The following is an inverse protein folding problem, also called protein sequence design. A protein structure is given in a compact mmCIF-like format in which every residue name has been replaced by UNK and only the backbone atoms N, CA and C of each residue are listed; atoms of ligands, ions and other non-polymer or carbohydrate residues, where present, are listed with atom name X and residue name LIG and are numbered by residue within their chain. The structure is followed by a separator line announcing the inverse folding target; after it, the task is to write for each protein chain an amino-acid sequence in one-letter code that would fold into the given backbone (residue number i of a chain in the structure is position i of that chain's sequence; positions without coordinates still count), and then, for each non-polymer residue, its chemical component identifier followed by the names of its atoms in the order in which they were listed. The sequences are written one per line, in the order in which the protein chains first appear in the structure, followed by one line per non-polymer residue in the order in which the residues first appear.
data_IF_152585043863
#
_entry.id   IF_152585043863
#
_cell.length_a   1.000
_cell.length_b   1.000
_cell.length_c   1.000
_cell.angle_alpha   90.00
_cell.angle_beta   90.00
_cell.angle_gamma   90.00
#
_symmetry.space_group_name_H-M   'P 1'
#
loop_
_entity.id
_entity.type
_entity.pdbx_description
1 polymer ?
#
# COMPACT_ATOMS: atom_id res chain seq x y z
N UNK A 1 25.08 0.54 15.82
CA UNK A 1 24.96 0.25 16.86
C UNK A 1 24.79 1.35 18.15
N UNK A 2 23.74 1.16 19.13
CA UNK A 2 23.21 3.00 19.36
C UNK A 2 23.34 2.73 20.93
N UNK A 3 23.53 3.13 21.78
CA UNK A 3 23.02 3.60 23.28
C UNK A 3 22.03 3.93 23.51
N UNK A 4 21.22 3.16 24.00
CA UNK A 4 19.70 4.29 24.21
C UNK A 4 20.04 4.50 25.63
N UNK A 5 19.83 5.87 26.15
CA UNK A 5 19.31 6.83 27.01
C UNK A 5 18.04 7.11 26.93
N UNK A 6 17.92 7.87 28.58
CA UNK A 6 16.16 8.50 28.86
C UNK A 6 16.09 10.03 27.75
N UNK A 7 16.71 10.15 27.44
CA UNK A 7 17.05 11.23 26.58
C UNK A 7 16.85 11.03 24.83
N UNK A 8 17.63 9.80 24.53
CA UNK A 8 17.47 9.87 22.96
C UNK A 8 16.32 8.42 22.26
N UNK A 9 16.10 7.80 23.42
CA UNK A 9 14.59 6.61 23.23
C UNK A 9 13.95 6.97 22.38
N UNK A 10 13.06 8.72 22.35
CA UNK A 10 12.01 8.50 21.52
C UNK A 10 12.68 8.68 19.92
N UNK A 11 13.86 9.85 20.04
CA UNK A 11 14.44 9.97 18.32
C UNK A 11 15.24 8.42 17.94
N UNK A 12 15.79 7.90 18.67
CA UNK A 12 16.79 6.64 18.08
C UNK A 12 15.63 5.43 17.73
N UNK A 13 14.69 5.23 18.60
CA UNK A 13 14.12 4.37 18.80
C UNK A 13 12.66 4.21 18.64
N UNK A 14 12.01 4.76 19.06
CA UNK A 14 10.24 5.34 18.62
C UNK A 14 10.76 5.77 17.06
N UNK A 15 11.37 7.04 16.86
CA UNK A 15 10.92 7.76 15.28
C UNK A 15 12.34 7.01 14.40
N UNK A 16 13.66 6.51 15.00
CA UNK A 16 14.35 5.46 14.04
C UNK A 16 13.56 4.27 13.64
N UNK A 17 12.86 3.89 14.87
CA UNK A 17 12.12 2.55 13.91
C UNK A 17 10.54 3.18 12.77
N UNK A 18 10.47 3.75 12.72
CA UNK A 18 9.90 4.69 11.55
C UNK A 18 10.09 4.36 10.07
N UNK A 19 11.89 4.61 9.91
CA UNK A 19 12.30 4.29 8.95
C UNK A 19 13.06 3.35 8.69
N UNK A 20 13.50 2.53 9.86
CA UNK A 20 14.02 1.26 9.84
C UNK A 20 13.97 0.32 10.71
N UNK A 21 13.24 -0.78 10.84
CA UNK A 21 13.73 -1.80 11.61
C UNK A 21 14.84 -1.40 12.90
N UNK A 22 14.35 -1.25 14.13
CA UNK A 22 15.36 -1.38 15.45
C UNK A 22 15.33 -2.36 16.19
N UNK A 23 16.54 -3.04 16.54
CA UNK A 23 16.80 -4.30 17.28
C UNK A 23 16.96 -3.89 18.58
N UNK A 24 16.19 -3.80 19.80
CA UNK A 24 16.95 -3.20 20.99
C UNK A 24 17.70 -4.65 21.61
N UNK A 25 18.27 -4.40 22.16
CA UNK A 25 19.32 -5.38 22.95
C UNK A 25 19.73 -5.10 24.57
N UNK A 26 18.52 -5.19 25.38
CA UNK A 26 18.60 -5.36 26.77
C UNK A 26 19.20 -6.45 27.88
N UNK A 27 20.65 -5.25 28.31
CA UNK A 27 21.91 -5.99 28.86
C UNK A 27 22.02 -5.37 30.09
N UNK A 28 23.05 -5.97 31.05
CA UNK A 28 24.07 -5.41 32.13
C UNK A 28 24.92 -5.94 31.94
N UNK A 29 26.24 -5.60 32.94
CA UNK A 29 27.52 -6.05 32.57
C UNK A 29 27.73 -7.05 33.96
N UNK A 30 26.94 -7.52 34.20
CA UNK A 30 26.86 -8.54 34.85
C UNK A 30 26.07 -9.57 34.69
N UNK A 31 25.65 -9.64 33.47
CA UNK A 31 25.05 -10.82 32.45
C UNK A 31 25.88 -11.30 32.05
N UNK A 32 26.03 -12.83 32.23
CA UNK A 32 26.78 -13.58 31.53
C UNK A 32 26.46 -14.21 30.37
N UNK A 33 24.97 -14.52 29.86
CA UNK A 33 24.96 -14.56 28.83
C UNK A 33 24.81 -13.59 27.81
N UNK A 34 24.50 -12.27 28.12
CA UNK A 34 24.50 -10.80 27.49
C UNK A 34 26.39 -10.97 26.71
N UNK A 35 26.78 -11.30 27.54
CA UNK A 35 28.37 -11.27 26.72
C UNK A 35 28.90 -12.14 26.15
N UNK A 36 27.81 -13.06 25.51
CA UNK A 36 28.06 -14.16 24.16
C UNK A 36 27.15 -13.73 23.45
N UNK A 37 25.89 -13.07 23.49
CA UNK A 37 24.78 -12.77 22.61
C UNK A 37 25.26 -11.49 21.91
N UNK A 38 26.02 -10.19 22.41
CA UNK A 38 26.62 -9.23 21.98
C UNK A 38 27.31 -9.34 21.04
N UNK A 39 28.28 -9.96 20.48
CA UNK A 39 28.81 -9.82 19.22
C UNK A 39 28.36 -10.86 18.13
N UNK A 40 27.68 -11.43 18.67
CA UNK A 40 26.55 -12.09 17.34
C UNK A 40 25.57 -10.96 16.98
N UNK A 41 24.80 -10.67 17.90
CA UNK A 41 24.31 -9.15 17.38
C UNK A 41 25.13 -7.95 16.51
N UNK A 42 25.95 -7.85 17.11
CA UNK A 42 27.21 -6.72 16.17
C UNK A 42 27.76 -7.53 15.09
N UNK A 43 27.58 -8.87 14.80
CA UNK A 43 28.15 -9.15 13.19
C UNK A 43 26.43 -9.38 12.52
N UNK A 44 25.69 -9.65 13.00
CA UNK A 44 24.24 -9.81 12.56
C UNK A 44 24.20 -8.18 11.53
N UNK A 45 24.18 -7.67 12.31
CA UNK A 45 24.17 -5.63 11.95
C UNK A 45 25.01 -5.40 10.94
N UNK A 46 26.16 -6.00 11.33
CA UNK A 46 27.14 -5.80 9.88
C UNK A 46 26.89 -6.59 8.59
N UNK A 47 26.33 -8.00 8.76
CA UNK A 47 26.49 -8.84 7.80
C UNK A 47 24.33 -8.34 6.90
N UNK A 48 23.62 -7.65 7.70
CA UNK A 48 22.81 -7.18 7.10
C UNK A 48 22.84 -5.42 6.73
N UNK A 49 23.91 -5.02 6.25
CA UNK A 49 24.51 -4.10 5.60
C UNK A 49 23.58 -2.65 6.11
N UNK A 50 22.82 -2.64 7.21
CA UNK A 50 22.29 -1.85 7.55
C UNK A 50 20.80 -1.76 7.72
N UNK A 51 20.32 -2.71 6.96
CA UNK A 51 18.71 -3.25 6.57
C UNK A 51 18.10 -2.85 8.36
N UNK A 52 18.54 -3.01 9.24
CA UNK A 52 18.12 -2.92 10.62
C UNK A 52 19.33 -1.99 11.08
N UNK A 53 18.92 -1.55 12.58
CA UNK A 53 19.67 -1.09 13.70
C UNK A 53 20.02 -1.84 14.47
N UNK A 54 21.04 -2.15 15.48
CA UNK A 54 20.91 -3.00 16.64
C UNK A 54 21.03 -1.30 17.91
N UNK A 55 20.65 -1.27 18.67
CA UNK A 55 20.11 -0.83 19.82
C UNK A 55 20.64 -0.97 21.07
N UNK A 56 21.49 -1.08 22.38
CA UNK A 56 21.74 -1.71 23.67
C UNK A 56 21.15 -0.44 24.58
N UNK A 57 20.25 -1.40 25.65
CA UNK A 57 19.93 -0.37 26.66
C UNK A 57 20.31 -1.31 27.98
N UNK A 58 21.40 -0.66 28.36
CA UNK A 58 21.75 -1.13 30.32
C UNK A 58 20.25 -1.19 30.97
N UNK A 59 20.26 -2.65 31.57
CA UNK A 59 19.18 -2.66 32.02
C UNK A 59 19.37 -1.35 33.62
N UNK A 60 20.25 -1.57 33.91
CA UNK A 60 20.65 -0.95 35.64
C UNK A 60 20.99 0.78 35.51
N UNK A 61 21.28 1.23 34.12
CA UNK A 61 20.92 2.52 33.75
C UNK A 61 19.42 3.16 33.84
N UNK A 62 19.23 2.47 32.98
CA UNK A 62 18.02 2.66 32.38
C UNK A 62 16.55 1.85 32.81
N UNK A 63 16.50 1.77 34.40
CA UNK A 63 15.10 0.81 34.45
C UNK A 63 13.90 0.98 33.86
N UNK A 64 13.79 2.11 33.88
CA UNK A 64 11.99 2.72 33.51
C UNK A 64 11.96 1.77 32.41
N UNK A 65 12.56 2.07 31.06
CA UNK A 65 11.99 1.81 29.79
C UNK A 65 12.45 -0.05 29.78
N UNK A 66 13.46 -0.60 30.39
CA UNK A 66 13.59 -1.78 30.42
C UNK A 66 12.38 -2.62 31.07
N UNK A 67 12.24 -2.19 32.31
CA UNK A 67 10.67 -2.63 33.38
C UNK A 67 9.43 -2.79 32.49
N UNK A 68 9.23 -1.82 31.78
CA UNK A 68 7.91 -1.60 31.04
C UNK A 68 7.70 -2.29 30.24
N UNK A 69 8.83 -2.74 29.29
CA UNK A 69 9.17 -3.40 27.86
C UNK A 69 9.29 -5.07 28.83
N UNK A 70 9.87 -5.08 29.92
CA UNK A 70 9.89 -6.33 30.60
C UNK A 70 8.33 -6.63 30.97
N UNK A 71 7.50 -6.12 31.36
CA UNK A 71 6.22 -6.04 31.84
C UNK A 71 5.32 -6.20 30.52
N UNK A 72 5.29 -5.62 29.38
CA UNK A 72 4.38 -5.57 28.49
C UNK A 72 4.81 -7.13 27.51
N UNK A 73 5.95 -7.38 27.56
CA UNK A 73 6.31 -9.07 27.02
C UNK A 73 6.47 -10.57 28.24
N UNK A 74 5.93 -9.76 29.73
CA UNK A 74 6.19 -10.91 30.24
C UNK A 74 6.95 -11.43 30.54
N UNK A 75 8.37 -10.73 30.46
CA UNK A 75 9.52 -10.92 30.60
C UNK A 75 10.62 -10.54 32.10
N UNK A 76 11.34 -11.80 32.74
CA UNK A 76 11.48 -11.47 33.85
C UNK A 76 13.17 -11.47 33.97
N UNK A 77 13.98 -11.64 32.79
CA UNK A 77 15.19 -11.91 32.87
C UNK A 77 16.09 -11.29 31.38
N UNK A 78 17.38 -11.01 31.78
CA UNK A 78 18.20 -10.55 30.27
C UNK A 78 19.12 -11.77 30.23
N UNK A 79 19.91 -11.56 28.74
CA UNK A 79 19.42 -10.46 27.56
C UNK A 79 17.72 -11.02 27.12
N UNK A 80 17.59 -9.86 26.99
CA UNK A 80 16.26 -9.58 26.26
C UNK A 80 15.81 -8.34 25.44
N UNK A 81 15.75 -8.99 23.89
CA UNK A 81 15.93 -8.50 22.75
C UNK A 81 14.24 -8.37 21.93
N UNK A 82 14.56 -6.56 21.73
CA UNK A 82 12.82 -6.60 21.31
C UNK A 82 13.17 -5.55 19.96
N UNK A 83 12.11 -6.12 19.09
CA UNK A 83 12.19 -5.67 17.81
C UNK A 83 11.43 -4.06 17.41
N UNK A 84 11.53 -3.43 16.88
CA UNK A 84 10.87 -2.22 17.05
C UNK A 84 10.93 -2.21 15.79
N UNK A 85 9.31 -1.94 15.11
CA UNK A 85 9.33 -1.48 13.52
C UNK A 85 8.19 -0.45 13.90
N UNK A 86 7.88 1.14 12.33
CA UNK A 86 6.70 1.77 12.71
C UNK A 86 6.46 1.92 13.88
N UNK A 87 7.61 2.99 14.81
CA UNK A 87 7.18 3.00 16.04
C UNK A 87 6.83 2.05 17.24
N UNK A 88 6.49 0.68 17.21
CA UNK A 88 6.28 0.71 18.21
C UNK A 88 6.94 -1.00 18.23
N UNK A 89 7.07 -1.43 19.56
CA UNK A 89 7.54 -2.72 19.74
C UNK A 89 6.80 -3.97 18.78
N UNK A 90 7.32 -4.48 18.75
CA UNK A 90 6.16 -5.33 17.70
C UNK A 90 6.76 -7.29 17.30
N UNK A 91 7.57 -7.87 18.27
CA UNK A 91 7.95 -8.86 18.54
C UNK A 91 9.30 -9.05 19.92
N UNK A 92 9.58 -9.82 20.14
CA UNK A 92 10.89 -10.43 20.96
C UNK A 92 11.34 -11.43 21.39
N UNK A 93 12.09 -11.53 22.12
CA UNK A 93 13.30 -12.82 22.20
C UNK A 93 14.29 -12.82 23.40
N UNK A 94 14.13 -14.27 24.45
CA UNK A 94 14.67 -13.67 25.64
C UNK A 94 16.04 -14.68 25.15
N UNK A 95 17.17 -14.40 26.12
CA UNK A 95 17.95 -15.48 26.54
C UNK A 95 19.30 -15.26 25.22
N UNK A 96 20.46 -15.80 25.54
CA UNK A 96 20.99 -16.30 24.29
C UNK A 96 21.16 -17.52 23.26
N UNK A 97 20.20 -17.02 22.24
CA UNK A 97 19.69 -18.38 21.34
C UNK A 97 21.05 -18.18 20.54
N UNK A 98 21.04 -19.46 19.58
CA UNK A 98 21.50 -19.39 18.39
C UNK A 98 21.45 -18.46 17.15
N UNK A 99 22.85 -17.80 16.73
CA UNK A 99 23.08 -17.67 15.14
C UNK A 99 21.30 -17.60 14.70
N UNK A 100 21.26 -18.66 13.82
CA UNK A 100 20.09 -19.32 12.96
C UNK A 100 18.94 -18.46 13.21
N UNK A 101 18.30 -18.68 15.02
CA UNK A 101 16.97 -18.54 15.73
C UNK A 101 17.32 -17.13 15.73
N UNK A 102 18.28 -16.25 15.59
CA UNK A 102 18.09 -14.62 15.91
C UNK A 102 17.90 -14.18 14.12
N UNK A 103 18.87 -15.16 13.34
CA UNK A 103 18.70 -14.68 11.50
C UNK A 103 17.00 -15.19 11.27
N UNK A 104 16.32 -15.99 11.62
CA UNK A 104 14.71 -16.58 11.49
C UNK A 104 13.99 -15.28 12.31
N UNK A 105 14.30 -14.63 13.32
CA UNK A 105 13.79 -13.50 13.88
C UNK A 105 14.04 -12.63 13.26
N UNK A 106 14.99 -11.80 13.04
CA UNK A 106 14.92 -10.84 12.05
C UNK A 106 14.40 -10.82 10.72
N UNK A 107 14.81 -12.19 9.98
CA UNK A 107 13.57 -12.47 8.48
C UNK A 107 12.71 -12.05 8.98
N UNK A 108 11.37 -12.06 9.64
CA UNK A 108 10.23 -11.57 9.67
C UNK A 108 10.16 -10.30 9.87
N UNK A 109 11.16 -9.17 9.86
CA UNK A 109 10.85 -8.05 10.65
C UNK A 109 11.65 -6.90 9.65
N UNK A 110 12.92 -7.32 9.36
CA UNK A 110 13.98 -6.59 8.43
C UNK A 110 13.20 -7.21 7.34
N UNK A 111 13.53 -5.90 6.23
CA UNK A 111 13.11 -6.16 4.82
C UNK A 111 14.55 -6.95 4.03
N UNK A 112 14.12 -8.10 2.96
CA UNK A 112 15.12 -8.18 2.38
C UNK A 112 15.79 -7.31 1.50
N UNK A 113 16.92 -7.61 1.10
CA UNK A 113 17.71 -6.88 -0.01
C UNK A 113 16.85 -6.50 -1.16
N UNK A 114 16.13 -7.57 -2.01
CA UNK A 114 15.51 -7.45 -2.96
C UNK A 114 14.11 -6.91 -2.79
N UNK A 115 13.55 -6.90 -1.53
CA UNK A 115 12.73 -5.80 -0.94
C UNK A 115 12.50 -4.45 -1.30
N UNK A 116 14.03 -4.43 -0.77
CA UNK A 116 14.42 -2.77 -0.37
C UNK A 116 14.88 -2.20 -2.31
N UNK A 117 15.35 -3.05 -2.85
CA UNK A 117 15.63 -2.93 -4.46
C UNK A 117 14.03 -2.33 -4.95
N UNK A 118 13.31 -3.37 -4.31
CA UNK A 118 11.71 -2.94 -5.58
C UNK A 118 11.55 -1.72 -4.57
N UNK A 119 11.18 -1.82 -3.22
CA UNK A 119 10.59 -0.26 -3.15
C UNK A 119 11.29 1.15 -3.78
N UNK A 120 12.81 0.81 -3.99
CA UNK A 120 13.18 1.90 -4.54
C UNK A 120 13.11 1.94 -5.93
N UNK A 121 12.86 1.13 -6.48
CA UNK A 121 12.28 0.96 -8.25
C UNK A 121 10.81 1.80 -8.38
N UNK A 122 10.31 1.37 -7.47
CA UNK A 122 8.50 1.55 -6.79
C UNK A 122 8.59 3.31 -6.85
N UNK A 123 9.55 4.07 -6.45
CA UNK A 123 9.30 4.77 -5.97
C UNK A 123 10.32 6.18 -7.11
N UNK A 124 11.20 5.33 -7.92
CA UNK A 124 11.70 6.03 -9.50
C UNK A 124 10.70 5.84 -10.16
N UNK A 125 10.02 5.08 -10.40
CA UNK A 125 9.00 4.80 -11.26
C UNK A 125 7.95 6.10 -10.90
N UNK A 126 7.66 6.25 -9.68
CA UNK A 126 6.86 6.93 -9.58
C UNK A 126 6.95 8.70 -10.13
N UNK A 127 8.43 8.82 -9.67
CA UNK A 127 9.01 10.26 -10.19
C UNK A 127 8.75 10.12 -11.95
N UNK A 128 8.98 9.10 -12.52
CA UNK A 128 9.53 9.05 -14.05
C UNK A 128 7.70 9.11 -15.30
N UNK A 129 7.04 8.65 -14.09
CA UNK A 129 5.43 8.41 -14.72
C UNK A 129 5.09 9.52 -15.63
N UNK A 130 5.16 11.02 -14.85
CA UNK A 130 4.87 11.52 -15.47
C UNK A 130 5.90 11.97 -17.30
N UNK A 131 7.27 12.00 -17.02
CA UNK A 131 8.08 12.25 -17.86
C UNK A 131 8.37 11.71 -18.94
N UNK A 132 8.59 10.35 -18.87
CA UNK A 132 8.77 9.08 -19.29
C UNK A 132 8.14 7.77 -18.71
N UNK A 133 6.80 7.78 -19.24
CA UNK A 133 6.29 6.50 -19.00
C UNK A 133 6.46 5.44 -18.92
N UNK A 134 7.18 4.92 -20.11
CA UNK A 134 7.81 3.61 -20.50
C UNK A 134 9.11 3.25 -19.61
N UNK A 135 10.00 4.27 -18.92
CA UNK A 135 10.85 4.11 -18.20
C UNK A 135 10.19 3.36 -17.07
N UNK A 136 9.17 4.60 -16.84
CA UNK A 136 8.80 4.18 -15.03
C UNK A 136 7.68 2.90 -15.62
N UNK A 137 7.50 2.17 -16.43
CA UNK A 137 7.30 1.28 -16.70
C UNK A 137 7.96 -0.06 -16.68
N UNK A 138 8.92 -0.21 -17.06
CA UNK A 138 9.95 -0.82 -16.67
C UNK A 138 10.45 -1.16 -15.91
N UNK A 139 10.89 0.00 -14.31
CA UNK A 139 11.05 0.00 -13.13
C UNK A 139 9.38 -0.89 -12.45
N UNK A 140 8.37 -0.29 -12.58
CA UNK A 140 7.28 -1.22 -11.91
C UNK A 140 7.36 -2.93 -12.31
N UNK A 141 8.16 -3.09 -13.56
CA UNK A 141 8.03 -4.53 -14.17
C UNK A 141 8.87 -5.16 -13.50
N UNK A 142 10.26 -4.74 -13.04
CA UNK A 142 10.99 -5.23 -12.67
C UNK A 142 11.05 -5.14 -10.87
N UNK A 143 10.17 -4.45 -10.19
CA UNK A 143 9.53 -4.32 -8.80
C UNK A 143 8.93 -5.76 -9.02
N UNK A 144 7.71 -5.78 -9.47
CA UNK A 144 6.92 -7.12 -9.26
C UNK A 144 7.72 -8.26 -9.94
N UNK A 145 8.53 -8.31 -10.62
CA UNK A 145 9.27 -9.30 -10.73
C UNK A 145 10.31 -9.69 -9.30
N UNK A 146 10.95 -8.87 -8.85
CA UNK A 146 11.31 -8.82 -7.64
C UNK A 146 10.79 -9.41 -6.60
N UNK A 147 9.19 -8.87 -6.21
CA UNK A 147 8.13 -8.94 -5.27
C UNK A 147 7.21 -8.95 -5.67
N UNK A 148 6.87 -10.74 -6.56
CA UNK A 148 5.01 -10.91 -7.05
C UNK A 148 3.96 -10.41 -6.37
N UNK A 149 4.42 -10.75 -4.45
CA UNK A 149 3.40 -10.58 -3.63
C UNK A 149 2.94 -9.42 -3.19
N UNK A 150 3.67 -8.42 -4.06
CA UNK A 150 3.21 -6.68 -3.79
C UNK A 150 2.42 -6.53 -4.33
N UNK A 151 0.87 -6.42 -4.02
CA UNK A 151 -0.09 -5.88 -4.80
C UNK A 151 -0.55 -4.96 -5.51
N UNK A 152 0.58 -3.70 -4.34
CA UNK A 152 0.75 -2.15 -4.52
C UNK A 152 1.21 -2.28 -5.74
N UNK A 153 2.56 -2.35 -5.91
CA UNK A 153 3.55 -2.54 -7.09
C UNK A 153 2.47 -3.09 -8.34
N UNK A 154 2.15 -4.20 -8.10
CA UNK A 154 1.13 -4.62 -9.37
C UNK A 154 0.38 -3.94 -9.76
N UNK A 155 -0.76 -3.46 -8.62
CA UNK A 155 -1.70 -2.46 -9.51
C UNK A 155 -1.19 -1.34 -9.92
N UNK A 156 0.12 -0.42 -9.62
CA UNK A 156 0.16 0.48 -10.25
C UNK A 156 1.17 0.20 -11.52
N UNK A 157 1.45 -0.66 -11.74
CA UNK A 157 2.05 -1.56 -13.36
C UNK A 157 0.97 -1.66 -13.70
N UNK A 158 -0.32 -2.10 -13.73
CA UNK A 158 -1.21 -2.57 -14.75
C UNK A 158 -2.28 -1.51 -14.79
N UNK A 159 -2.02 -0.32 -13.67
CA UNK A 159 -2.61 0.63 -14.26
C UNK A 159 -1.70 1.53 -15.03
N UNK A 160 -0.56 1.92 -15.18
CA UNK A 160 0.55 2.20 -16.41
C UNK A 160 0.00 1.65 -17.33
N UNK A 161 0.34 0.21 -17.77
CA UNK A 161 -0.24 -0.37 -18.61
C UNK A 161 -1.39 -0.30 -19.51
N UNK A 162 -2.63 0.48 -18.77
CA UNK A 162 -3.77 0.71 -19.25
C UNK A 162 -3.97 1.83 -19.73
N UNK A 163 -3.34 2.67 -18.38
CA UNK A 163 -3.21 4.23 -19.36
C UNK A 163 -2.50 4.41 -20.84
N UNK A 164 -1.52 3.69 -20.95
CA UNK A 164 -0.83 3.17 -22.15
C UNK A 164 -1.41 2.95 -23.28
N UNK A 165 -2.67 2.11 -23.31
CA UNK A 165 -3.34 1.37 -23.77
C UNK A 165 -2.51 0.01 -24.28
N UNK A 166 -1.91 -0.67 -23.33
CA UNK A 166 -1.21 -1.62 -23.27
C UNK A 166 -1.82 -2.98 -23.20
N UNK A 167 -3.41 -3.24 -23.48
CA UNK A 167 -4.40 -3.67 -22.67
C UNK A 167 -4.01 -5.21 -23.26
N UNK A 168 -3.16 -6.09 -23.94
CA UNK A 168 -3.07 -7.34 -23.78
C UNK A 168 -1.51 -7.52 -22.72
N UNK A 169 -0.93 -6.76 -22.11
CA UNK A 169 -0.08 -6.80 -21.34
C UNK A 169 -0.48 -6.60 -19.82
N UNK A 170 -1.11 -5.80 -19.73
CA UNK A 170 -2.21 -5.30 -18.84
C UNK A 170 -3.10 -6.56 -18.32
N UNK A 171 -3.80 -7.25 -19.34
CA UNK A 171 -4.44 -8.71 -18.85
C UNK A 171 -3.24 -9.47 -17.85
N UNK A 172 -2.36 -9.75 -18.95
CA UNK A 172 -1.57 -10.81 -18.06
C UNK A 172 -1.06 -10.69 -17.03
N UNK A 173 -0.77 -9.69 -16.34
CA UNK A 173 -0.40 -8.91 -15.42
C UNK A 173 -1.58 -8.97 -13.94
N UNK A 174 -2.50 -8.41 -14.77
CA UNK A 174 -4.13 -8.97 -13.78
C UNK A 174 -4.01 -10.34 -13.15
N UNK A 175 -3.61 -10.85 -14.30
CA UNK A 175 -4.10 -12.64 -14.29
C UNK A 175 -3.84 -13.13 -12.71
N UNK A 176 -2.95 -13.04 -11.89
CA UNK A 176 -2.17 -13.49 -10.36
C UNK A 176 -3.25 -12.90 -9.53
N UNK A 177 -3.75 -12.12 -9.79
CA UNK A 177 -4.20 -10.74 -8.53
C UNK A 177 -5.92 -10.83 -9.23
N UNK A 178 -6.67 -11.48 -10.33
CA UNK A 178 -7.80 -11.29 -10.25
C UNK A 178 -8.53 -12.30 -8.88
N UNK A 179 -8.54 -13.17 -8.86
CA UNK A 179 -9.43 -13.96 -7.78
C UNK A 179 -9.23 -12.98 -6.48
N UNK A 180 -8.18 -11.71 -6.16
CA UNK A 180 -8.48 -10.50 -4.94
C UNK A 180 -9.28 -9.99 -5.14
N UNK A 181 -9.76 -9.37 -6.60
CA UNK A 181 -10.70 -8.28 -6.34
C UNK A 181 -11.95 -8.58 -5.93
N UNK A 182 -12.73 -10.22 -5.63
CA UNK A 182 -13.68 -9.82 -5.16
C UNK A 182 -13.45 -9.72 -3.41
N UNK A 183 -12.27 -8.43 -2.88
CA UNK A 183 -12.17 -8.31 -1.75
C UNK A 183 -10.92 -7.35 -1.87
N UNK A 184 -10.89 -6.81 -2.77
CA UNK A 184 -9.82 -5.65 -3.30
C UNK A 184 -10.77 -4.34 -4.37
N UNK A 185 -11.09 -3.46 -3.60
CA UNK A 185 -11.97 -2.29 -4.57
C UNK A 185 -10.94 -1.58 -6.01
N UNK A 186 -9.55 -1.65 -5.45
CA UNK A 186 -8.59 -1.09 -6.66
C UNK A 186 -8.62 -2.09 -7.46
N UNK A 187 -8.65 -3.54 -7.03
CA UNK A 187 -7.83 -4.66 -8.21
C UNK A 187 -9.41 -4.71 -8.73
N UNK A 188 -10.73 -4.64 -8.30
CA UNK A 188 -11.85 -5.02 -8.60
C UNK A 188 -11.88 -3.22 -9.86
N UNK A 189 -11.50 -2.13 -9.72
CA UNK A 189 -11.69 -1.17 -10.90
C UNK A 189 -10.89 -1.11 -11.68
N UNK A 190 -9.35 -2.19 -11.41
CA UNK A 190 -8.87 -2.03 -12.93
C UNK A 190 -9.19 -3.39 -13.64
N UNK A 191 -9.78 -4.07 -12.60
CA UNK A 191 -10.26 -5.38 -13.48
C UNK A 191 -11.65 -4.56 -14.40
N UNK A 192 -12.64 -3.50 -13.87
CA UNK A 192 -13.74 -2.98 -15.04
C UNK A 192 -12.99 -2.03 -15.85
N UNK A 193 -11.89 -1.69 -15.74
CA UNK A 193 -11.16 -1.21 -16.73
C UNK A 193 -10.64 -1.75 -18.30
N UNK A 194 -10.22 -2.93 -17.30
CA UNK A 194 -9.82 -3.80 -18.66
C UNK A 194 -10.64 -4.26 -19.40
N UNK A 195 -11.90 -4.25 -18.76
CA UNK A 195 -13.18 -5.73 -19.27
C UNK A 195 -13.75 -4.02 -20.19
N UNK A 196 -13.77 -2.94 -20.07
CA UNK A 196 -13.93 -2.01 -20.93
C UNK A 196 -13.06 -2.06 -21.99
N UNK A 197 -12.00 -1.66 -22.03
CA UNK A 197 -11.16 -1.73 -22.84
C UNK A 197 -11.55 -3.00 -24.01
N UNK A 198 -11.79 -4.06 -23.50
CA UNK A 198 -12.00 -5.35 -24.25
C UNK A 198 -13.12 -5.15 -25.31
N UNK A 199 -14.23 -4.80 -24.65
CA UNK A 199 -15.46 -4.69 -24.86
C UNK A 199 -15.30 -3.27 -26.23
N UNK A 200 -14.13 -2.22 -25.43
CA UNK A 200 -14.26 -1.00 -27.01
C UNK A 200 -13.66 -1.41 -27.77
N UNK A 201 -12.72 -2.35 -28.02
CA UNK A 201 -12.12 -2.87 -29.37
C UNK A 201 -13.19 -3.84 -30.41
N UNK A 202 -14.13 -3.94 -29.74
CA UNK A 202 -15.84 -4.70 -30.55
C UNK A 202 -16.67 -3.77 -30.69
N UNK A 203 -16.35 -2.39 -29.93
CA UNK A 203 -17.71 -1.52 -29.99
C UNK A 203 -18.42 -0.77 -31.28
N UNK A 204 -19.59 -0.25 -31.34
CA UNK A 204 -19.90 0.16 -32.68
C UNK A 204 -19.37 1.59 -32.89
N UNK A 205 -19.33 1.84 -34.13
CA UNK A 205 -19.12 3.21 -34.58
C UNK A 205 -19.70 3.88 -33.51
N UNK A 206 -19.36 5.31 -33.09
CA UNK A 206 -20.00 5.97 -32.44
C UNK A 206 -21.09 6.58 -33.09
N UNK A 207 -21.24 7.37 -34.15
CA UNK A 207 -22.66 7.22 -35.07
C UNK A 207 -23.21 6.15 -35.10
N UNK A 208 -23.04 4.87 -35.09
CA UNK A 208 -24.27 3.98 -34.66
C UNK A 208 -24.54 3.71 -33.13
N UNK A 209 -23.87 4.09 -32.11
CA UNK A 209 -24.36 4.48 -31.01
C UNK A 209 -25.16 5.24 -30.63
N UNK A 210 -24.78 6.88 -31.39
CA UNK A 210 -25.43 8.12 -31.21
C UNK A 210 -27.29 7.64 -32.05
N UNK A 211 -26.97 7.20 -32.92
CA UNK A 211 -28.06 6.50 -33.80
C UNK A 211 -28.95 5.97 -32.93
N UNK A 212 -28.57 4.68 -32.26
CA UNK A 212 -29.45 3.81 -31.68
C UNK A 212 -30.13 4.67 -30.15
N UNK A 213 -29.37 5.14 -29.68
CA UNK A 213 -29.59 5.82 -28.12
C UNK A 213 -30.84 7.26 -28.73
N UNK A 214 -30.82 7.71 -29.68
CA UNK A 214 -31.50 8.59 -30.30
C UNK A 214 -32.78 7.80 -30.36
N UNK A 215 -32.75 6.79 -31.42
CA UNK A 215 -33.95 6.08 -31.65
C UNK A 215 -34.82 5.59 -30.36
N UNK A 216 -34.01 5.01 -29.56
CA UNK A 216 -34.30 4.49 -28.21
C UNK A 216 -33.70 4.74 -27.01
N UNK A 217 -33.99 5.96 -26.34
CA UNK A 217 -33.22 6.36 -25.18
C UNK A 217 -32.80 5.67 -23.72
N UNK A 218 -34.10 4.35 -24.22
CA UNK A 218 -34.06 3.01 -22.85
C UNK A 218 -33.12 1.65 -23.88
N UNK A 219 -31.96 2.04 -25.14
CA UNK A 219 -31.34 1.26 -25.01
C UNK A 219 -29.88 1.57 -24.19
N UNK A 220 -30.08 0.77 -23.08
CA UNK A 220 -28.84 1.14 -22.17
C UNK A 220 -27.84 0.58 -22.63
N UNK A 221 -28.00 -1.09 -23.67
CA UNK A 221 -26.90 -1.49 -24.08
C UNK A 221 -25.65 -0.75 -25.00
N UNK A 222 -26.45 0.12 -26.12
CA UNK A 222 -25.84 0.81 -26.29
C UNK A 222 -25.39 1.91 -25.45
N UNK A 223 -25.89 2.59 -24.63
CA UNK A 223 -24.82 3.28 -23.62
C UNK A 223 -24.18 2.87 -22.87
N UNK A 224 -24.16 1.48 -22.18
CA UNK A 224 -23.42 1.11 -21.33
C UNK A 224 -22.07 0.45 -22.25
N UNK A 225 -22.27 0.51 -24.03
CA UNK A 225 -21.15 0.10 -24.98
C UNK A 225 -20.47 1.76 -25.20
N UNK A 226 -21.40 2.62 -25.40
CA UNK A 226 -20.58 4.23 -25.33
C UNK A 226 -19.70 4.52 -24.37
N UNK A 227 -20.46 3.95 -23.13
CA UNK A 227 -19.90 4.48 -21.76
C UNK A 227 -18.16 3.77 -21.23
N UNK A 228 -18.30 2.25 -21.95
CA UNK A 228 -16.91 1.54 -22.22
C UNK A 228 -15.79 2.08 -22.95
N UNK A 229 -16.15 2.73 -24.29
CA UNK A 229 -15.75 3.27 -25.51
C UNK A 229 -14.94 4.35 -24.34
N UNK A 230 -15.53 5.49 -23.56
CA UNK A 230 -15.42 6.51 -23.24
C UNK A 230 -14.05 6.15 -21.82
N UNK A 231 -14.93 4.90 -20.77
CA UNK A 231 -13.89 4.22 -20.14
C UNK A 231 -12.45 3.68 -20.93
N UNK A 232 -12.07 3.63 -21.50
CA UNK A 232 -11.31 2.86 -22.49
C UNK A 232 -10.43 3.97 -22.96
N UNK A 233 -11.11 5.14 -23.04
CA UNK A 233 -10.43 6.14 -23.72
C UNK A 233 -9.87 7.70 -22.60
N UNK A 234 -10.13 6.87 -21.69
CA UNK A 234 -9.84 7.74 -20.21
C UNK A 234 -10.89 9.17 -20.08
N UNK A 235 -11.78 9.42 -20.58
CA UNK A 235 -12.48 10.01 -20.49
C UNK A 235 -13.83 9.66 -19.52
N UNK A 236 -13.23 9.58 -17.82
CA UNK A 236 -13.80 8.95 -17.09
C UNK A 236 -14.93 9.59 -16.98
N UNK A 237 -15.12 11.24 -17.04
CA UNK A 237 -16.70 11.96 -16.72
C UNK A 237 -17.36 11.78 -17.90
N UNK A 238 -17.58 12.05 -18.88
CA UNK A 238 -18.16 11.18 -20.23
C UNK A 238 -18.87 10.12 -19.69
N UNK A 239 -18.03 9.08 -19.60
CA UNK A 239 -18.52 7.58 -19.16
C UNK A 239 -19.28 7.46 -17.98
N UNK A 240 -19.18 8.26 -16.89
CA UNK A 240 -19.71 7.79 -15.80
C UNK A 240 -21.21 8.90 -15.95
N UNK A 241 -21.33 9.76 -16.86
CA UNK A 241 -22.52 10.66 -17.36
C UNK A 241 -23.39 9.88 -17.88
N UNK A 242 -22.90 9.16 -18.71
CA UNK A 242 -23.76 7.55 -19.66
C UNK A 242 -24.00 6.95 -18.57
N UNK A 243 -23.55 5.98 -17.77
CA UNK A 243 -23.63 5.31 -16.32
C UNK A 243 -24.77 5.90 -16.00
N UNK A 244 -24.58 7.11 -15.79
CA UNK A 244 -25.77 7.95 -14.85
C UNK A 244 -27.02 7.81 -15.57
N UNK A 245 -26.94 7.94 -16.98
CA UNK A 245 -28.57 8.44 -17.86
C UNK A 245 -28.80 6.71 -17.88
N UNK A 246 -28.06 5.92 -17.32
CA UNK A 246 -28.54 4.14 -17.26
C UNK A 246 -29.62 4.31 -15.60
N UNK A 247 -28.52 4.41 -14.68
CA UNK A 247 -28.94 4.46 -13.47
C UNK A 247 -30.30 5.34 -12.77
N UNK A 248 -30.67 6.30 -13.41
CA UNK A 248 -31.39 7.28 -13.37
C UNK A 248 -32.67 6.76 -14.25
N UNK A 249 -32.92 5.46 -15.00
CA UNK A 249 -34.10 5.09 -15.77
C UNK A 249 -34.65 2.87 -15.15
N UNK A 250 -33.49 2.74 -14.81
CA UNK A 250 -32.96 1.27 -14.07
C UNK A 250 -32.06 1.32 -13.84
N UNK A 251 -32.04 1.33 -12.28
CA UNK A 251 -30.55 0.89 -11.15
C UNK A 251 -30.34 -0.52 -11.57
N UNK A 252 -31.36 -1.29 -11.82
CA UNK A 252 -30.74 -2.63 -11.75
C UNK A 252 -30.90 -3.24 -13.23
N UNK A 253 -30.96 -2.67 -14.18
CA UNK A 253 -30.38 -3.08 -15.22
C UNK A 253 -29.07 -3.74 -15.67
N UNK A 254 -28.86 -5.11 -16.39
CA UNK A 254 -27.94 -5.97 -15.88
C UNK A 254 -27.06 -6.58 -14.98
N UNK A 255 -28.16 -6.57 -13.86
CA UNK A 255 -27.25 -7.12 -12.70
C UNK A 255 -26.81 -6.05 -11.96
N UNK A 256 -27.22 -4.48 -11.76
CA UNK A 256 -26.38 -3.24 -11.92
C UNK A 256 -24.87 -3.26 -11.84
N UNK A 257 -24.51 -3.97 -13.74
CA UNK A 257 -23.63 -3.67 -13.92
C UNK A 257 -22.95 -1.79 -14.14
N UNK A 258 -24.11 -1.18 -14.63
CA UNK A 258 -23.75 0.32 -14.34
C UNK A 258 -23.54 1.00 -13.13
N UNK A 259 -23.72 0.46 -12.52
CA UNK A 259 -23.10 0.82 -11.12
C UNK A 259 -22.09 0.76 -10.61
N UNK A 260 -21.59 -1.00 -10.76
CA UNK A 260 -19.90 -1.16 -10.61
C UNK A 260 -19.42 -0.79 -11.26
N UNK A 261 -19.81 -0.63 -12.54
CA UNK A 261 -18.19 0.28 -13.55
C UNK A 261 -18.17 1.41 -13.17
N UNK A 262 -19.67 2.29 -12.44
CA UNK A 262 -19.15 3.84 -11.95
C UNK A 262 -18.39 3.95 -11.06
N UNK A 263 -18.81 2.58 -9.66
CA UNK A 263 -18.39 3.25 -8.17
C UNK A 263 -16.50 2.85 -9.15
N UNK A 264 -16.17 1.98 -10.09
CA UNK A 264 -14.84 1.32 -10.38
C UNK A 264 -13.98 2.85 -11.03
N UNK A 265 -14.76 3.40 -11.78
CA UNK A 265 -14.30 4.60 -12.39
C UNK A 265 -13.99 6.25 -10.90
N UNK A 266 -15.05 5.93 -9.78
CA UNK A 266 -14.57 6.65 -8.77
C UNK A 266 -13.38 6.56 -7.81
N UNK A 267 -13.36 4.78 -8.21
CA UNK A 267 -12.42 4.45 -7.36
C UNK A 267 -10.74 4.46 -8.27
N UNK A 268 -10.69 4.50 -9.33
CA UNK A 268 -9.62 5.03 -10.01
C UNK A 268 -9.31 6.68 -10.01
N UNK A 269 -10.59 7.29 -9.46
CA UNK A 269 -10.23 8.80 -9.82
C UNK A 269 -9.89 8.93 -8.13
N UNK A 270 -9.97 8.24 -7.27
CA UNK A 270 -9.23 8.36 -5.88
C UNK A 270 -8.13 8.36 -5.70
N UNK A 271 -7.02 9.76 -5.38
CA UNK A 271 -5.96 9.67 -4.79
C UNK A 271 -5.79 8.74 -3.04
N UNK A 272 -4.39 7.78 -3.65
CA UNK A 272 -3.77 7.32 -2.68
C UNK A 272 -3.94 8.16 -1.74
N UNK A 273 -4.26 7.99 -0.39
CA UNK A 273 -3.79 8.45 0.87
C UNK A 273 -2.87 8.65 0.83
N UNK A 274 -1.51 9.75 1.41
CA UNK A 274 -0.48 9.69 1.34
C UNK A 274 -0.04 9.20 2.70
N UNK A 275 1.07 8.51 2.14
CA UNK A 275 1.76 7.53 3.15
C UNK A 275 2.29 8.64 4.50
N UNK A 276 1.59 7.86 5.79
CA UNK A 276 1.61 8.68 6.79
C UNK A 276 2.75 9.37 7.19
N UNK A 277 3.30 10.48 6.67
CA UNK A 277 4.30 11.08 7.28
C UNK A 277 4.45 11.01 8.62
N UNK A 278 5.86 10.53 8.66
CA UNK A 278 6.24 10.48 10.51
C UNK A 278 5.57 11.60 11.25
N UNK A 279 4.31 11.15 12.10
CA UNK A 279 4.17 11.83 13.16
C UNK A 279 4.88 12.76 13.27
N UNK A 280 4.70 14.36 13.58
CA UNK A 280 5.51 14.95 14.07
C UNK A 280 4.60 15.11 15.20
N UNK A 281 4.60 14.37 16.58
CA UNK A 281 3.71 14.21 17.33
C UNK A 281 3.74 15.28 18.83
N UNK A 282 3.66 16.01 18.11
CA UNK A 282 2.92 17.33 19.55
C UNK A 282 2.98 16.38 20.82
N UNK A 283 3.65 16.80 21.86
CA UNK A 283 3.39 16.56 22.86
C UNK A 283 2.41 16.61 23.46
N UNK A 284 1.64 15.90 24.67
CA UNK A 284 0.70 15.64 25.65
C UNK A 284 -0.79 15.28 24.63
N UNK A 285 -1.09 14.17 25.79
CA UNK A 285 -2.23 13.59 25.15
C UNK A 285 -3.66 14.54 25.06
N UNK A 286 -4.01 14.36 23.63
CA UNK A 286 -5.67 15.34 23.42
C UNK A 286 -6.39 14.11 22.93
N UNK A 287 -6.83 13.42 23.58
CA UNK A 287 -7.90 12.69 23.01
C UNK A 287 -9.20 13.10 21.54
N UNK A 288 -8.48 13.28 20.72
CA UNK A 288 -9.85 13.55 19.80
C UNK A 288 -8.36 13.52 18.33
N UNK A 289 -9.03 11.79 17.60
CA UNK A 289 -8.45 12.36 16.48
C UNK A 289 -8.71 13.02 15.44
N UNK A 290 -8.04 13.85 14.87
CA UNK A 290 -8.08 14.77 14.18
C UNK A 290 -7.53 13.63 12.55
N UNK A 291 -8.25 12.82 12.33
CA UNK A 291 -7.70 11.96 11.16
C UNK A 291 -7.73 13.24 9.69
N UNK A 292 -6.33 13.44 9.33
CA UNK A 292 -6.43 13.91 8.62
C UNK A 292 -6.86 13.96 6.77
N UNK A 293 -8.00 14.68 6.98
CA UNK A 293 -8.55 14.29 5.96
C UNK A 293 -7.98 14.68 4.12
N UNK A 294 -7.52 14.02 3.38
CA UNK A 294 -7.20 14.17 2.06
C UNK A 294 -7.55 15.10 1.82
N UNK A 295 -7.24 15.86 0.85
CA UNK A 295 -7.91 17.28 0.05
C UNK A 295 -8.94 16.68 -0.74
N UNK A 296 -10.27 17.18 -0.38
CA UNK A 296 -11.61 17.18 -0.99
C UNK A 296 -11.02 17.23 -2.92
N UNK A 297 -11.61 16.46 -3.29
CA UNK A 297 -10.99 16.45 -4.91
C UNK A 297 -12.82 16.89 -5.50
N UNK A 298 -12.81 18.40 -5.74
CA UNK A 298 -14.25 18.66 -6.01
C UNK A 298 -14.90 18.13 -7.06
N UNK A 299 -14.23 17.40 -7.85
CA UNK A 299 -15.06 16.80 -8.99
C UNK A 299 -15.29 15.42 -8.74
N UNK A 300 -14.44 14.75 -7.93
CA UNK A 300 -14.47 13.52 -7.15
C UNK A 300 -16.03 13.44 -6.28
N UNK A 301 -15.65 14.44 -5.26
CA UNK A 301 -17.12 14.74 -4.77
C UNK A 301 -18.46 14.72 -5.39
N UNK A 302 -18.42 15.71 -6.08
CA UNK A 302 -19.46 16.25 -7.01
C UNK A 302 -19.83 14.69 -7.87
N UNK A 303 -19.15 13.57 -8.38
CA UNK A 303 -19.80 12.68 -9.10
C UNK A 303 -20.25 11.12 -8.21
N UNK A 304 -19.90 11.40 -7.08
CA UNK A 304 -20.18 10.91 -5.46
C UNK A 304 -21.82 11.62 -5.06
N UNK A 305 -22.23 12.72 -5.08
CA UNK A 305 -23.34 13.55 -4.81
C UNK A 305 -23.97 12.89 -6.01
N UNK A 306 -23.91 13.15 -7.41
CA UNK A 306 -24.76 12.61 -8.31
C UNK A 306 -25.28 11.25 -8.67
N UNK A 307 -24.24 10.12 -7.97
CA UNK A 307 -24.38 8.83 -8.06
C UNK A 307 -25.21 8.55 -6.63
N UNK A 308 -25.28 9.10 -5.20
CA UNK A 308 -26.02 9.02 -4.34
C UNK A 308 -27.67 9.67 -4.37
N UNK A 309 -27.51 10.48 -5.18
CA UNK A 309 -29.08 11.26 -5.99
C UNK A 309 -29.37 10.52 -6.20
N UNK A 310 -28.93 9.83 -7.53
CA UNK A 310 -29.83 8.71 -8.30
C UNK A 310 -30.06 7.53 -7.45
N UNK A 311 -29.48 7.04 -7.04
CA UNK A 311 -29.62 6.02 -5.97
C UNK A 311 -30.47 5.47 -4.79
N UNK A 312 -30.89 7.08 -4.30
CA UNK A 312 -31.78 7.19 -3.12
C UNK A 312 -33.10 8.27 -3.05
#
# INVERSE_FOLDING_TARGET
MIDITLQNFESELIHGSQQQPVLLDIWAPWCGPCKQLGPVLEKLEAAYEGRFVLAKLNSDEVPEISSQLSQMFGVRSIPFCVMFSQGQPVDGFVGAIPEDKIREFLDKHVPSLESLEAEADLEEAAELAEDNPDAALAKLQEAVAIDPANDAARYDYIKLLLQMNRLAEARRAYQPVASKALHDTRLAALGAWLDAGEAAQQARPAAELDAAIAANKRDFAARFERAQVLFAQQDLTAAMDELLEILMRDKAWSEGLARKTYVAILELMTKPAPKPAAAEAKGALELTGKTAVAPADPLLDQYRRKLSMVLF
#
